data_IF_058322004164
#
_entry.id   IF_058322004164
#
_cell.length_a   1.000
_cell.length_b   1.000
_cell.length_c   1.000
_cell.angle_alpha   90.00
_cell.angle_beta   90.00
_cell.angle_gamma   90.00
#
_symmetry.space_group_name_H-M   'P 1'
#
loop_
_entity.id
_entity.type
_entity.pdbx_description
1 polymer ?
#
# COMPACT_ATOMS: atom_id res chain seq x y z
N UNK A 1 24.99 -33.60 -4.86
CA UNK A 1 24.90 -31.89 -4.62
C UNK A 1 25.71 -31.81 -3.77
N UNK A 2 25.85 -30.79 -3.58
CA UNK A 2 27.55 -30.13 -3.63
C UNK A 2 27.03 -28.97 -2.09
N UNK A 3 27.74 -29.26 -1.26
CA UNK A 3 27.38 -28.73 -0.11
C UNK A 3 27.05 -27.33 -0.39
N UNK A 4 27.92 -26.81 -1.16
CA UNK A 4 27.81 -25.32 -1.90
C UNK A 4 26.44 -24.92 -2.69
N UNK A 5 26.22 -25.60 -3.18
CA UNK A 5 24.65 -25.53 -3.84
C UNK A 5 23.72 -24.92 -3.08
N UNK A 6 23.59 -25.73 -1.88
CA UNK A 6 22.76 -25.68 -0.60
C UNK A 6 22.91 -24.62 -0.40
N UNK A 7 24.11 -23.47 0.15
CA UNK A 7 24.04 -22.30 0.20
C UNK A 7 23.84 -21.40 -0.85
N UNK A 8 24.47 -21.42 -1.84
CA UNK A 8 23.31 -20.59 -2.97
C UNK A 8 22.24 -20.24 -2.90
N UNK A 9 21.62 -22.02 -2.73
CA UNK A 9 19.90 -22.20 -2.76
C UNK A 9 19.35 -20.96 -1.92
N UNK A 10 20.12 -21.07 -0.31
CA UNK A 10 19.49 -20.32 0.48
C UNK A 10 19.40 -19.46 -0.06
N UNK A 11 20.99 -18.40 -0.04
CA UNK A 11 20.87 -17.12 -0.46
C UNK A 11 19.98 -16.49 -1.30
N UNK A 12 19.50 -16.79 -1.84
CA UNK A 12 18.51 -16.62 -3.40
C UNK A 12 17.08 -16.83 -3.19
N UNK A 13 16.82 -17.74 -2.12
CA UNK A 13 15.70 -17.60 -1.13
C UNK A 13 15.49 -16.80 -0.46
N UNK A 14 16.82 -16.06 -0.05
CA UNK A 14 16.39 -15.24 1.37
C UNK A 14 16.32 -13.58 0.43
N UNK A 15 16.46 -13.43 -0.49
CA UNK A 15 16.89 -12.43 -1.65
C UNK A 15 15.76 -12.07 -1.93
N UNK A 16 15.01 -13.52 -2.83
CA UNK A 16 13.27 -13.18 -3.01
C UNK A 16 12.38 -12.80 -1.73
N UNK A 17 12.94 -13.32 -0.97
CA UNK A 17 11.56 -12.74 0.09
C UNK A 17 11.83 -11.83 0.95
N UNK A 18 13.25 -10.92 0.45
CA UNK A 18 13.08 -9.27 0.94
C UNK A 18 12.74 -8.92 -0.47
N UNK A 19 12.85 -9.29 -1.76
CA UNK A 19 12.35 -8.06 -2.94
C UNK A 19 10.43 -8.28 -2.95
N UNK A 20 10.31 -10.04 -2.71
CA UNK A 20 9.07 -9.67 -2.60
C UNK A 20 8.02 -9.31 -1.41
N UNK A 21 8.87 -8.94 0.05
CA UNK A 21 8.45 -8.10 0.74
C UNK A 21 8.31 -6.73 0.47
N UNK A 22 9.33 -6.38 -0.35
CA UNK A 22 9.42 -4.49 -0.09
C UNK A 22 8.49 -4.60 -1.60
N UNK A 23 7.87 -5.09 -2.36
CA UNK A 23 7.57 -5.58 -3.56
C UNK A 23 5.80 -5.32 -2.96
N UNK A 24 5.91 -6.07 -1.92
CA UNK A 24 4.39 -6.26 -1.62
C UNK A 24 4.05 -4.86 -0.60
N UNK A 25 5.13 -4.52 -0.01
CA UNK A 25 4.97 -2.95 0.69
C UNK A 25 4.67 -1.48 -0.35
N UNK A 26 5.18 -2.00 -1.34
CA UNK A 26 4.93 -0.68 -2.56
C UNK A 26 3.49 -1.31 -2.97
N UNK A 27 3.17 -2.48 -3.16
CA UNK A 27 1.87 -2.59 -3.39
C UNK A 27 0.58 -2.54 -3.09
N UNK A 28 0.46 -2.36 -1.66
CA UNK A 28 -0.16 -2.10 -0.25
C UNK A 28 -0.47 -0.65 -0.12
N UNK A 29 0.77 0.08 -0.28
CA UNK A 29 0.48 1.58 0.05
C UNK A 29 0.97 2.48 -1.00
N UNK A 30 -0.08 3.61 -0.87
CA UNK A 30 -0.21 4.98 -2.04
C UNK A 30 0.85 5.35 -1.88
N UNK A 31 1.25 5.54 -2.90
CA UNK A 31 2.44 6.21 -3.63
C UNK A 31 2.94 7.81 -2.87
N UNK A 32 1.76 8.54 -3.17
CA UNK A 32 1.84 10.00 -2.56
C UNK A 32 2.03 9.82 -0.65
N UNK A 33 1.26 9.25 -0.48
CA UNK A 33 1.08 9.67 1.60
C UNK A 33 1.46 8.29 2.33
N UNK A 34 2.04 6.98 1.30
CA UNK A 34 3.09 5.98 2.11
C UNK A 34 1.68 5.63 3.05
N UNK A 35 0.46 5.88 3.20
CA UNK A 35 -0.77 5.03 3.96
C UNK A 35 -1.29 3.91 2.89
N UNK A 36 -1.66 3.25 3.54
CA UNK A 36 -2.25 1.53 3.26
C UNK A 36 -3.29 2.60 2.07
N UNK A 37 -3.40 2.11 1.11
CA UNK A 37 -4.42 2.11 -0.26
C UNK A 37 -5.82 1.53 0.13
N UNK A 38 -6.59 1.99 -0.95
CA UNK A 38 -7.60 1.78 -0.56
C UNK A 38 -8.00 0.14 -0.52
N UNK A 39 -7.25 -0.26 -1.58
CA UNK A 39 -7.44 -2.11 -1.54
C UNK A 39 -7.08 -2.96 -0.59
N UNK A 40 -5.91 -2.70 -0.07
CA UNK A 40 -5.64 -3.19 1.51
C UNK A 40 -6.68 -2.70 2.26
N UNK A 41 -7.53 -1.58 2.26
CA UNK A 41 -7.99 -1.01 3.57
C UNK A 41 -9.67 -1.94 3.28
N UNK A 42 -10.06 -2.29 2.08
CA UNK A 42 -11.07 -2.94 1.61
C UNK A 42 -10.83 -4.79 2.25
N UNK A 43 -9.73 -5.08 1.65
CA UNK A 43 -9.07 -6.43 2.67
C UNK A 43 -9.10 -6.11 3.58
N UNK A 44 -8.69 -5.97 4.06
CA UNK A 44 -8.40 -6.19 5.69
C UNK A 44 -9.33 -5.58 6.77
N UNK A 45 -10.29 -4.75 6.31
CA UNK A 45 -11.90 -4.56 6.67
C UNK A 45 -12.66 -6.15 6.67
N UNK A 46 -12.38 -6.50 5.62
CA UNK A 46 -13.37 -8.20 5.05
C UNK A 46 -12.93 -9.17 6.23
N UNK A 47 -11.17 -9.25 6.90
CA UNK A 47 -10.95 -9.87 7.40
C UNK A 47 -11.35 -10.08 9.07
N UNK A 48 -11.24 -8.49 9.31
CA UNK A 48 -11.08 -7.91 10.69
C UNK A 48 -13.13 -8.25 11.11
N UNK A 49 -13.59 -8.30 9.88
CA UNK A 49 -15.38 -8.17 10.42
C UNK A 49 -15.58 -9.61 10.40
N UNK A 50 -15.23 -10.50 9.67
CA UNK A 50 -14.58 -11.75 9.68
C UNK A 50 -14.96 -12.27 11.47
N UNK A 51 -13.09 -11.78 11.62
CA UNK A 51 -12.82 -12.36 13.11
C UNK A 51 -13.69 -11.74 14.20
N UNK A 52 -14.03 -10.58 13.97
CA UNK A 52 -14.70 -9.78 14.92
C UNK A 52 -16.86 -10.13 15.22
N UNK A 53 -16.76 -10.72 14.20
CA UNK A 53 -18.34 -11.62 13.97
C UNK A 53 -18.15 -12.96 14.79
N UNK A 54 -17.14 -13.69 14.73
CA UNK A 54 -16.97 -14.79 15.60
C UNK A 54 -16.60 -14.76 16.86
N UNK A 55 -15.86 -13.66 17.62
CA UNK A 55 -15.55 -12.93 18.66
C UNK A 55 -17.43 -12.34 19.15
N UNK A 56 -18.44 -11.95 18.56
CA UNK A 56 -18.99 -11.00 19.18
C UNK A 56 -18.76 -9.40 19.50
N UNK A 57 -17.57 -8.78 19.13
CA UNK A 57 -16.58 -8.00 19.27
C UNK A 57 -17.39 -6.97 18.29
N UNK A 58 -16.59 -5.56 18.29
CA UNK A 58 -17.50 -4.09 17.73
C UNK A 58 -16.17 -3.45 17.04
N UNK A 59 -15.98 -2.91 16.10
CA UNK A 59 -15.25 -2.38 14.98
C UNK A 59 -15.68 -1.29 14.53
N UNK A 60 -14.73 0.14 14.81
CA UNK A 60 -15.27 1.37 14.78
C UNK A 60 -14.30 1.99 13.45
N UNK A 61 -14.46 2.79 12.47
CA UNK A 61 -13.99 3.21 11.70
C UNK A 61 -13.91 4.65 11.82
N UNK A 62 -12.90 5.60 11.33
CA UNK A 62 -13.44 6.94 11.02
C UNK A 62 -12.95 7.47 9.52
N UNK A 63 -13.63 7.98 8.59
CA UNK A 63 -13.67 8.61 7.49
C UNK A 63 -13.19 10.13 7.71
N UNK A 64 -12.08 10.51 7.41
CA UNK A 64 -11.73 11.94 7.41
C UNK A 64 -11.02 12.09 5.71
N UNK A 65 -11.94 13.88 5.66
CA UNK A 65 -11.60 14.24 4.01
C UNK A 65 -10.55 15.70 4.19
N UNK A 66 -10.39 16.03 3.81
CA UNK A 66 -9.65 17.10 3.88
C UNK A 66 -10.56 18.78 3.01
N UNK A 67 -11.25 19.41 3.86
CA UNK A 67 -11.85 20.23 3.37
C UNK A 67 -11.30 21.40 2.40
N UNK A 68 -11.90 21.89 1.31
CA UNK A 68 -11.38 22.70 0.13
C UNK A 68 -10.12 22.07 -0.69
N UNK A 69 -9.92 20.81 -0.47
CA UNK A 69 -8.51 20.27 -1.35
C UNK A 69 -8.60 20.73 -3.02
N UNK A 70 -9.23 20.96 -3.34
CA UNK A 70 -10.01 21.15 -4.55
C UNK A 70 -9.37 22.85 -5.04
N UNK A 71 -9.82 23.68 -3.86
CA UNK A 71 -9.76 24.92 -4.17
C UNK A 71 -8.16 25.55 -3.94
N UNK A 72 -7.44 24.36 -2.95
CA UNK A 72 -6.05 24.80 -2.45
C UNK A 72 -5.20 24.37 -4.04
N UNK A 73 -5.42 23.15 -4.46
CA UNK A 73 -4.66 22.34 -5.72
C UNK A 73 -5.25 23.36 -6.65
N UNK A 74 -6.28 24.22 -7.11
CA UNK A 74 -6.12 25.24 -7.93
C UNK A 74 -5.27 26.38 -7.80
N UNK A 75 -5.39 26.18 -6.77
CA UNK A 75 -3.83 27.71 -6.43
C UNK A 75 -2.56 27.61 -6.53
N UNK A 76 -2.41 26.36 -6.53
CA UNK A 76 -1.01 25.96 -6.01
C UNK A 76 -0.38 25.27 -7.48
N UNK A 77 -1.49 25.40 -8.19
CA UNK A 77 -1.06 24.70 -9.56
C UNK A 77 0.21 26.00 -10.47
N UNK A 78 1.06 25.75 -10.75
CA UNK A 78 2.00 26.91 -11.60
C UNK A 78 1.45 26.16 -12.98
N UNK A 79 1.77 27.69 -13.40
CA UNK A 79 1.43 27.67 -15.03
C UNK A 79 2.25 26.90 -16.29
N UNK A 80 2.76 25.96 -15.81
CA UNK A 80 3.62 24.86 -16.86
C UNK A 80 2.68 23.47 -17.08
N UNK A 81 1.69 23.57 -16.71
CA UNK A 81 0.87 22.46 -17.62
C UNK A 81 0.02 22.84 -19.33
N UNK A 82 1.12 24.14 -19.73
CA UNK A 82 0.36 24.38 -21.12
C UNK A 82 1.44 23.53 -22.49
N UNK A 83 2.41 22.15 -21.96
CA UNK A 83 3.20 21.89 -23.08
C UNK A 83 3.30 20.83 -22.89
N UNK A 84 2.24 19.81 -22.64
CA UNK A 84 1.81 17.88 -22.96
C UNK A 84 0.67 17.93 -23.40
N UNK A 85 0.13 18.81 -24.84
CA UNK A 85 -0.54 17.95 -25.76
C UNK A 85 -0.83 18.66 -27.55
N UNK A 86 0.78 18.42 -28.07
CA UNK A 86 0.63 18.53 -29.45
C UNK A 86 1.30 16.84 -29.40
#
# INVERSE_FOLDING_TARGET
MSEYDRIIIGEQYQKIAEINQKLNQQVIRDRLTGLFNRSYLETSLREQFQSVQEKHGNIACMMIDIDSINYFLSKCRPVYFFYDTM
#
